data_IF_117950215351
#
_entry.id   IF_117950215351
#
_cell.length_a   1.000
_cell.length_b   1.000
_cell.length_c   1.000
_cell.angle_alpha   90.00
_cell.angle_beta   90.00
_cell.angle_gamma   90.00
#
_symmetry.space_group_name_H-M   'P 1'
#
loop_
_entity.id
_entity.type
_entity.pdbx_description
1 polymer ?
#
# COMPACT_ATOMS: atom_id res chain seq x y z
N UNK A 1 44.64 34.48 79.47
CA UNK A 1 46.04 33.91 78.83
C UNK A 1 45.57 33.09 77.42
N UNK A 2 45.26 33.69 76.43
CA UNK A 2 46.33 32.97 75.06
C UNK A 2 44.97 32.51 74.16
N UNK A 3 45.18 32.51 73.18
CA UNK A 3 45.17 31.82 72.15
C UNK A 3 43.76 31.57 71.50
N UNK A 4 43.54 32.17 70.40
CA UNK A 4 42.34 31.66 69.66
C UNK A 4 43.59 30.48 68.66
N UNK A 5 42.64 29.65 67.32
CA UNK A 5 42.97 29.92 65.77
C UNK A 5 41.40 29.55 65.12
N UNK A 6 41.89 30.31 64.27
CA UNK A 6 41.34 30.68 62.86
C UNK A 6 40.67 29.47 62.50
N UNK A 7 39.69 29.83 62.11
CA UNK A 7 38.29 29.25 61.17
C UNK A 7 39.10 28.92 59.70
N UNK A 8 38.96 28.19 58.87
CA UNK A 8 39.39 27.59 57.62
C UNK A 8 38.07 27.37 56.79
N UNK A 9 37.41 28.10 56.13
CA UNK A 9 36.88 28.13 54.92
C UNK A 9 37.00 27.09 54.02
N UNK A 10 36.73 26.19 53.58
CA UNK A 10 36.84 25.64 52.59
C UNK A 10 35.33 25.56 51.71
N UNK A 11 35.48 26.10 50.43
CA UNK A 11 34.65 26.56 49.64
C UNK A 11 34.76 25.25 48.63
N UNK A 12 33.77 24.28 48.77
CA UNK A 12 33.28 23.54 48.24
C UNK A 12 32.94 23.44 46.72
N UNK A 13 33.34 23.63 45.24
CA UNK A 13 32.87 23.69 44.20
C UNK A 13 31.90 22.17 43.66
N UNK A 14 30.14 22.53 44.27
CA UNK A 14 29.81 21.32 43.49
C UNK A 14 29.98 21.77 42.30
N UNK A 15 30.29 20.83 40.97
CA UNK A 15 30.18 20.55 39.87
C UNK A 15 28.88 19.73 39.88
N UNK A 16 27.54 20.07 39.21
CA UNK A 16 26.76 19.49 39.23
C UNK A 16 26.43 19.20 37.84
N UNK A 17 27.46 17.96 37.54
CA UNK A 17 27.24 17.45 36.03
C UNK A 17 25.74 16.99 35.54
N UNK A 18 25.32 17.34 35.09
CA UNK A 18 24.04 17.61 34.16
C UNK A 18 24.21 16.80 33.18
N UNK A 19 24.35 15.30 33.71
CA UNK A 19 24.20 14.34 32.37
C UNK A 19 22.62 14.08 32.23
N UNK A 20 22.93 14.94 31.22
CA UNK A 20 21.48 14.72 29.89
C UNK A 20 21.82 13.53 29.91
N UNK A 21 20.51 12.65 30.49
CA UNK A 21 19.93 11.18 29.78
C UNK A 21 19.31 11.85 28.55
N UNK A 22 20.27 11.37 27.30
CA UNK A 22 19.83 10.68 26.20
C UNK A 22 18.79 9.88 26.31
N UNK A 23 17.82 9.83 26.77
CA UNK A 23 16.84 8.99 26.71
C UNK A 23 16.80 8.62 25.42
N UNK A 24 17.76 6.88 25.46
CA UNK A 24 16.85 6.00 23.82
C UNK A 24 15.93 6.28 23.79
N UNK A 25 15.38 6.52 22.29
CA UNK A 25 14.22 6.24 21.76
C UNK A 25 13.87 5.02 21.97
N UNK A 26 12.74 4.81 22.70
CA UNK A 26 11.96 3.00 23.13
C UNK A 26 11.71 2.72 21.26
N UNK A 27 11.59 1.66 20.79
CA UNK A 27 11.51 0.91 19.60
C UNK A 27 10.04 1.19 19.84
N UNK A 28 9.13 2.35 18.64
CA UNK A 28 7.48 2.53 18.94
C UNK A 28 7.39 1.04 17.89
N UNK A 29 6.75 0.41 18.49
CA UNK A 29 5.97 -0.55 17.47
C UNK A 29 4.67 0.18 16.96
N UNK A 30 4.40 0.38 15.35
CA UNK A 30 3.20 0.81 14.77
C UNK A 30 2.49 -0.41 13.88
N UNK A 31 0.85 -0.46 14.15
CA UNK A 31 0.22 -1.06 13.84
C UNK A 31 0.19 -0.22 12.09
N UNK A 32 0.31 -1.49 11.20
CA UNK A 32 -0.28 -0.61 9.45
C UNK A 32 -1.22 -1.77 8.77
N UNK A 33 -2.38 -0.58 8.36
CA UNK A 33 -3.35 -1.69 7.84
C UNK A 33 -3.44 -1.33 6.23
N UNK A 34 -2.69 -2.20 5.75
CA UNK A 34 -2.23 -1.59 4.33
C UNK A 34 -2.65 -2.80 3.11
N UNK A 35 -3.32 -2.28 1.88
CA UNK A 35 -4.08 -2.16 0.74
C UNK A 35 -3.07 -3.21 -0.14
N UNK A 36 -3.66 -4.47 -0.61
CA UNK A 36 -2.66 -5.25 -1.31
C UNK A 36 -1.96 -4.47 -2.32
N UNK A 37 -2.76 -3.79 -2.97
CA UNK A 37 -2.02 -2.97 -4.33
C UNK A 37 -0.69 -2.49 -3.68
N UNK A 38 -0.55 -2.28 -2.68
CA UNK A 38 0.76 -1.23 -2.14
C UNK A 38 1.67 -2.39 -1.43
N UNK A 39 1.22 -4.02 -0.98
CA UNK A 39 1.79 -5.15 -0.61
C UNK A 39 3.22 -4.69 -1.37
N UNK A 40 3.50 -5.11 -2.15
CA UNK A 40 4.98 -5.50 -2.99
C UNK A 40 6.17 -4.10 -2.51
N UNK A 41 5.09 -3.10 -2.39
CA UNK A 41 6.13 -1.70 -1.73
C UNK A 41 6.60 -1.81 -0.38
N UNK A 42 5.82 -2.26 0.25
CA UNK A 42 5.56 -2.43 1.46
C UNK A 42 6.60 -3.35 2.38
N UNK A 43 6.21 -4.71 1.58
CA UNK A 43 7.28 -5.86 2.02
C UNK A 43 9.13 -4.96 1.21
N UNK A 44 9.25 -4.63 0.56
CA UNK A 44 10.62 -4.49 0.67
C UNK A 44 11.11 -3.19 1.57
N UNK A 45 10.22 -2.23 1.54
CA UNK A 45 11.12 -0.83 1.98
C UNK A 45 10.56 -0.89 3.63
N UNK A 46 9.60 -1.49 4.24
CA UNK A 46 9.49 -1.47 5.69
C UNK A 46 10.35 -2.27 6.76
N UNK A 47 11.46 -3.12 5.86
CA UNK A 47 12.40 -4.09 6.49
C UNK A 47 13.79 -3.09 6.45
N UNK A 48 13.79 -2.39 5.68
CA UNK A 48 14.61 -1.38 5.48
C UNK A 48 14.69 0.01 6.25
N UNK A 49 13.26 0.42 6.61
CA UNK A 49 12.80 1.42 7.56
C UNK A 49 12.97 1.41 9.13
N UNK A 50 12.86 -0.23 9.16
CA UNK A 50 13.20 -1.08 10.59
C UNK A 50 14.67 -1.18 10.93
N UNK A 51 15.17 -1.30 9.92
CA UNK A 51 16.81 -1.34 9.70
C UNK A 51 16.92 0.10 10.16
N UNK A 52 16.48 1.12 10.00
CA UNK A 52 17.00 2.33 9.96
C UNK A 52 16.79 2.71 10.99
N UNK A 53 15.78 2.88 11.54
CA UNK A 53 15.08 3.61 12.55
C UNK A 53 14.76 2.82 13.85
N UNK A 54 15.32 1.84 13.81
CA UNK A 54 14.38 0.62 14.87
C UNK A 54 13.39 0.31 15.70
N UNK A 55 12.64 1.35 14.47
CA UNK A 55 11.21 1.01 14.74
C UNK A 55 10.56 -0.72 14.40
N UNK A 56 9.49 -1.32 15.14
CA UNK A 56 8.88 -2.34 14.73
C UNK A 56 7.04 -1.78 13.94
N UNK A 57 7.46 -2.58 12.81
CA UNK A 57 6.02 -1.72 11.86
C UNK A 57 5.16 -3.79 11.79
N UNK A 58 4.39 -3.72 12.46
CA UNK A 58 3.19 -4.92 12.05
C UNK A 58 2.45 -4.31 11.13
N UNK A 59 2.89 -5.04 9.69
CA UNK A 59 1.68 -4.76 8.64
C UNK A 59 0.42 -6.24 8.13
N UNK A 60 -0.72 -6.05 8.67
CA UNK A 60 -1.90 -6.64 8.29
C UNK A 60 -2.25 -6.00 6.91
N UNK A 61 -2.47 -7.39 5.73
CA UNK A 61 -2.80 -6.83 4.60
C UNK A 61 -4.17 -7.42 4.50
N UNK A 62 -5.03 -6.31 3.15
CA UNK A 62 -6.43 -6.68 2.90
C UNK A 62 -6.99 -6.02 1.71
N UNK A 63 -8.16 -5.80 1.19
CA UNK A 63 -8.94 -5.50 0.11
C UNK A 63 -9.12 -3.76 0.85
N UNK A 64 -9.14 -2.69 0.38
CA UNK A 64 -9.08 -1.60 0.93
C UNK A 64 -10.20 -0.80 1.62
N UNK A 65 -11.35 -1.09 0.68
CA UNK A 65 -12.82 -1.64 0.87
C UNK A 65 -12.91 -2.00 2.30
N UNK A 66 -12.43 -3.39 2.87
CA UNK A 66 -11.75 -4.57 3.85
C UNK A 66 -11.59 -3.67 5.36
N UNK A 67 -10.37 -2.94 5.18
CA UNK A 67 -9.35 -2.18 5.91
C UNK A 67 -10.32 -0.85 6.04
N UNK A 68 -11.24 -0.19 5.67
CA UNK A 68 -11.78 0.82 5.72
C UNK A 68 -12.81 0.57 6.77
N UNK A 69 -13.69 -0.93 6.49
CA UNK A 69 -14.68 -0.92 7.23
C UNK A 69 -14.24 -1.83 9.04
N UNK A 70 -12.68 -1.97 8.80
CA UNK A 70 -12.01 -3.13 10.01
C UNK A 70 -12.09 -1.46 10.98
N UNK A 71 -11.46 -0.40 10.61
CA UNK A 71 -10.96 0.85 10.72
C UNK A 71 -12.53 1.26 11.38
N UNK A 72 -13.75 1.45 10.46
CA UNK A 72 -14.71 2.08 10.93
C UNK A 72 -15.35 0.98 12.17
N UNK A 73 -15.06 0.09 12.18
CA UNK A 73 -15.17 -0.71 13.71
C UNK A 73 -14.84 -0.40 14.60
N UNK A 74 -13.53 -0.21 14.72
CA UNK A 74 -12.41 0.23 16.01
C UNK A 74 -11.73 -0.43 15.80
N UNK A 75 -11.12 -1.45 14.32
CA UNK A 75 -9.77 -2.11 14.74
C UNK A 75 -8.56 -1.50 15.26
N UNK A 76 -7.53 -1.53 15.51
CA UNK A 76 -6.92 -0.43 16.36
C UNK A 76 -5.57 -0.40 15.24
N UNK A 77 -5.41 0.53 14.79
CA UNK A 77 -4.28 1.05 14.14
C UNK A 77 -3.23 2.44 14.20
N UNK A 78 -2.13 2.31 13.68
CA UNK A 78 -1.43 3.94 13.80
C UNK A 78 -1.52 4.22 11.87
N UNK A 79 -1.09 3.38 11.19
CA UNK A 79 -1.34 4.05 9.39
C UNK A 79 -2.10 3.28 8.58
N UNK A 80 -2.47 3.92 7.74
CA UNK A 80 -3.58 2.88 7.08
C UNK A 80 -3.08 3.59 5.31
N UNK A 81 -2.74 2.31 4.40
CA UNK A 81 -2.59 2.80 3.11
C UNK A 81 -3.95 1.77 2.56
N UNK A 82 -4.81 2.78 1.55
CA UNK A 82 -5.62 2.86 1.21
C UNK A 82 -6.17 3.64 0.08
N UNK A 83 -7.32 3.36 -0.83
CA UNK A 83 -7.33 3.91 -2.17
C UNK A 83 -7.94 5.29 -1.50
N UNK A 84 -7.86 6.25 -2.74
CA UNK A 84 -7.93 7.86 -2.08
C UNK A 84 -9.84 7.97 -1.38
N UNK A 85 -10.91 7.44 -1.90
CA UNK A 85 -11.90 7.63 -1.37
C UNK A 85 -12.42 6.90 0.20
N UNK A 86 -11.57 5.91 0.45
CA UNK A 86 -11.52 5.20 1.29
C UNK A 86 -10.73 5.81 2.44
N UNK A 87 -9.44 6.47 2.47
CA UNK A 87 -8.65 7.61 2.81
C UNK A 87 -9.52 9.03 3.52
N UNK A 88 -10.14 9.12 2.53
CA UNK A 88 -11.32 10.45 2.52
C UNK A 88 -12.60 10.63 3.33
N UNK A 89 -13.13 9.44 2.98
CA UNK A 89 -14.21 9.20 4.10
C UNK A 89 -13.73 8.98 5.67
N UNK A 90 -12.60 8.46 5.88
CA UNK A 90 -12.45 7.61 7.06
C UNK A 90 -11.81 9.30 8.18
N UNK A 91 -11.44 10.42 6.82
CA UNK A 91 -10.86 11.69 7.72
C UNK A 91 -12.40 12.20 7.48
N UNK A 92 -13.40 12.29 7.17
CA UNK A 92 -14.44 12.81 7.30
C UNK A 92 -15.15 12.25 8.49
N UNK A 93 -14.71 10.47 9.08
CA UNK A 93 -15.37 10.19 9.82
C UNK A 93 -14.35 10.37 11.45
N UNK A 94 -13.28 11.55 11.36
CA UNK A 94 -12.43 11.85 12.03
C UNK A 94 -11.40 10.61 12.26
N UNK A 95 -11.15 9.57 11.34
CA UNK A 95 -10.35 8.37 12.38
C UNK A 95 -8.91 8.60 11.84
N UNK A 96 -8.54 9.37 10.71
CA UNK A 96 -7.29 9.68 10.21
C UNK A 96 -7.35 11.01 10.39
N UNK A 97 -6.38 11.70 10.63
CA UNK A 97 -5.70 12.98 10.26
C UNK A 97 -5.23 13.45 9.28
N UNK A 98 -6.06 14.67 9.00
CA UNK A 98 -6.39 15.18 7.22
C UNK A 98 -4.72 15.95 6.96
N UNK A 99 -4.15 16.05 7.72
CA UNK A 99 -2.96 16.91 7.51
C UNK A 99 -1.74 15.98 7.28
N UNK A 100 -2.22 14.56 7.46
CA UNK A 100 -1.36 13.04 7.08
C UNK A 100 -1.79 13.03 5.94
N UNK A 101 -2.46 12.81 5.17
CA UNK A 101 -3.15 12.60 3.71
C UNK A 101 -1.99 12.47 2.70
N UNK A 102 -1.61 11.43 2.09
CA UNK A 102 0.32 11.55 1.22
C UNK A 102 -0.35 10.27 0.26
N UNK A 103 -0.43 10.71 -0.64
CA UNK A 103 -0.17 10.04 -2.03
C UNK A 103 0.97 9.18 -2.16
N UNK A 104 1.16 8.16 -2.39
CA UNK A 104 2.39 6.78 -2.40
C UNK A 104 2.78 6.69 -3.62
N UNK A 105 1.83 6.43 -3.88
CA UNK A 105 2.08 5.49 -5.46
C UNK A 105 0.80 5.13 -6.50
N UNK A 106 0.87 4.92 -7.60
CA UNK A 106 -0.40 4.65 -8.28
C UNK A 106 0.48 3.41 -8.98
N UNK A 107 -0.77 2.41 -9.55
CA UNK A 107 -0.23 0.88 -10.44
C UNK A 107 -1.53 1.53 -11.50
N UNK A 108 -1.20 0.66 -13.14
CA UNK A 108 -1.97 0.76 -14.12
C UNK A 108 -2.47 -0.66 -14.32
N UNK A 109 -4.05 -0.54 -14.32
CA UNK A 109 -4.78 -1.93 -15.10
C UNK A 109 -4.13 -2.74 -15.86
N UNK A 110 -3.76 -3.65 -15.64
CA UNK A 110 -3.19 -5.03 -16.56
C UNK A 110 -3.92 -6.19 -16.61
N UNK A 111 -3.70 -6.71 -18.18
CA UNK A 111 -4.13 -8.12 -18.10
C UNK A 111 -2.83 -9.20 -17.46
N UNK A 112 -3.08 -10.27 -16.86
CA UNK A 112 -2.28 -11.26 -16.23
C UNK A 112 -2.70 -11.91 -17.27
N UNK A 113 -1.60 -12.98 -17.44
CA UNK A 113 -1.62 -14.04 -18.20
C UNK A 113 -0.66 -15.11 -17.74
N UNK A 114 -1.28 -16.47 -17.89
CA UNK A 114 0.13 -17.64 -17.64
C UNK A 114 1.26 -17.60 -18.48
N UNK A 115 2.15 -17.84 -17.58
CA UNK A 115 3.67 -17.75 -18.16
C UNK A 115 3.63 -18.71 -19.49
N UNK A 116 4.36 -18.19 -20.44
CA UNK A 116 4.48 -18.53 -21.99
C UNK A 116 2.77 -18.67 -22.68
N UNK A 117 2.18 -18.15 -22.04
CA UNK A 117 0.61 -18.32 -23.24
C UNK A 117 1.33 -16.77 -24.01
N UNK A 118 0.12 -17.27 -25.21
CA UNK A 118 0.36 -15.37 -26.17
C UNK A 118 0.08 -14.45 -25.71
N UNK A 119 0.60 -13.38 -25.79
CA UNK A 119 0.51 -11.85 -25.34
C UNK A 119 -0.48 -11.23 -25.96
N UNK A 120 -1.36 -10.92 -25.45
CA UNK A 120 -2.94 -10.08 -26.22
C UNK A 120 -2.62 -8.91 -26.67
N UNK A 121 -3.19 -8.88 -27.92
CA UNK A 121 -3.34 -7.20 -28.67
C UNK A 121 -3.71 -6.69 -27.63
N UNK A 122 -3.27 -5.27 -26.98
CA UNK A 122 -3.89 -4.56 -26.09
C UNK A 122 -3.61 -3.06 -26.56
N UNK A 123 -2.53 -2.83 -28.04
CA UNK A 123 -2.42 -1.52 -28.59
C UNK A 123 -3.31 -0.65 -28.65
N UNK A 124 -4.82 -1.09 -28.55
CA UNK A 124 -6.37 0.40 -29.05
C UNK A 124 -7.01 -0.13 -28.40
N UNK A 125 -8.14 0.85 -28.04
CA UNK A 125 -9.33 0.47 -27.21
C UNK A 125 -9.90 -0.67 -28.32
N UNK A 126 -9.91 -0.92 -29.58
CA UNK A 126 -11.18 -1.65 -30.30
C UNK A 126 -9.89 -3.83 -30.07
N UNK A 127 -8.65 -3.28 -30.13
CA UNK A 127 -7.48 -4.40 -29.81
C UNK A 127 -7.93 -4.90 -28.71
N UNK A 128 -8.20 -4.11 -27.71
CA UNK A 128 -9.07 -4.72 -26.16
C UNK A 128 -10.13 -5.32 -25.58
N UNK A 129 -10.92 -4.24 -26.83
CA UNK A 129 -12.06 -4.95 -26.78
C UNK A 129 -12.03 -6.57 -27.31
N UNK A 130 -11.88 -6.68 -28.73
CA UNK A 130 -11.96 -8.13 -29.38
C UNK A 130 -10.95 -8.53 -28.49
N UNK A 131 -10.22 -8.46 -27.83
CA UNK A 131 -8.96 -9.40 -26.81
C UNK A 131 -10.42 -10.04 -25.59
N UNK A 132 -10.61 -9.22 -25.16
CA UNK A 132 -11.93 -9.42 -24.02
C UNK A 132 -13.07 -10.23 -24.84
N UNK A 133 -13.71 -9.95 -25.77
CA UNK A 133 -15.00 -10.73 -26.25
C UNK A 133 -14.46 -12.03 -27.04
N UNK A 134 -12.95 -11.65 -27.41
CA UNK A 134 -12.49 -13.30 -27.47
C UNK A 134 -12.10 -14.04 -26.33
N UNK A 135 -12.10 -13.57 -25.32
CA UNK A 135 -11.59 -14.35 -24.35
C UNK A 135 -11.97 -15.63 -23.60
N UNK A 136 -11.85 -16.87 -23.67
CA UNK A 136 -12.86 -17.74 -23.11
C UNK A 136 -13.29 -17.40 -21.68
N UNK A 137 -12.31 -17.17 -20.70
CA UNK A 137 -12.47 -16.80 -18.96
C UNK A 137 -11.83 -15.84 -19.06
N UNK A 138 -12.32 -14.63 -17.85
CA UNK A 138 -11.81 -13.87 -17.53
C UNK A 138 -12.10 -13.25 -15.90
N UNK A 139 -10.80 -13.31 -14.83
CA UNK A 139 -10.55 -13.56 -13.73
C UNK A 139 -10.61 -12.10 -13.10
N UNK A 140 -11.66 -11.69 -11.93
CA UNK A 140 -10.68 -10.55 -11.43
C UNK A 140 -11.91 -10.33 -9.94
N UNK A 141 -11.34 -9.65 -8.60
CA UNK A 141 -11.79 -9.41 -7.52
C UNK A 141 -13.16 -8.53 -7.90
N UNK A 142 -14.06 -9.03 -6.80
CA UNK A 142 -15.04 -8.32 -6.87
C UNK A 142 -15.79 -6.97 -6.44
N UNK A 143 -14.78 -6.89 -5.19
CA UNK A 143 -14.91 -6.06 -4.49
C UNK A 143 -13.43 -5.24 -4.34
N UNK A 144 -12.39 -5.77 -5.19
CA UNK A 144 -10.99 -5.13 -5.61
C UNK A 144 -11.16 -4.15 -6.10
N UNK A 145 -10.10 -3.00 -5.58
CA UNK A 145 -10.52 -1.76 -6.46
C UNK A 145 -9.84 -1.60 -7.96
N UNK A 146 -9.40 -2.97 -8.45
CA UNK A 146 -8.96 -2.69 -10.25
C UNK A 146 -10.53 -3.63 -10.25
N UNK A 147 -11.36 -4.61 -10.04
CA UNK A 147 -12.14 -5.46 -10.53
C UNK A 147 -13.28 -4.09 -10.23
N UNK A 148 -13.46 -3.40 -9.55
CA UNK A 148 -14.58 -2.66 -9.52
C UNK A 148 -14.28 -1.57 -10.83
N UNK A 149 -12.54 -1.15 -11.21
CA UNK A 149 -12.70 -0.29 -12.13
C UNK A 149 -13.10 -1.10 -13.42
N UNK A 150 -12.33 -2.42 -13.87
CA UNK A 150 -12.75 -2.89 -15.09
C UNK A 150 -14.17 -3.29 -15.37
N UNK A 151 -14.92 -3.09 -14.07
CA UNK A 151 -16.09 -3.23 -14.15
C UNK A 151 -17.23 -2.14 -15.10
N UNK A 152 -16.37 -0.85 -14.94
CA UNK A 152 -16.87 0.52 -14.78
C UNK A 152 -16.67 0.30 -16.16
N UNK A 153 -15.23 -0.07 -16.35
CA UNK A 153 -14.73 -0.10 -18.14
C UNK A 153 -15.80 -0.81 -19.09
N UNK A 154 -15.52 -2.02 -18.85
CA UNK A 154 -16.53 -2.81 -19.67
C UNK A 154 -17.66 -2.33 -20.01
N UNK A 155 -18.42 -1.70 -18.88
CA UNK A 155 -19.79 -1.27 -19.03
C UNK A 155 -19.71 0.07 -19.90
N UNK A 156 -18.92 0.95 -19.62
CA UNK A 156 -18.44 1.97 -20.83
C UNK A 156 -18.39 1.32 -22.17
N UNK A 157 -17.27 1.09 -22.62
CA UNK A 157 -17.22 -0.02 -23.89
C UNK A 157 -18.52 -0.61 -24.27
N UNK A 158 -19.53 -1.11 -23.64
CA UNK A 158 -21.24 -2.12 -24.10
C UNK A 158 -20.46 -3.11 -24.11
N UNK A 159 -19.69 -3.88 -23.33
CA UNK A 159 -19.55 -5.12 -23.48
C UNK A 159 -19.54 -6.02 -22.27
N UNK A 160 -20.28 -5.62 -21.02
CA UNK A 160 -20.62 -6.51 -19.61
C UNK A 160 -21.20 -7.13 -19.92
N UNK A 161 -22.28 -7.16 -20.62
CA UNK A 161 -23.36 -8.33 -20.45
C UNK A 161 -22.69 -9.80 -21.78
N UNK A 162 -21.69 -9.44 -22.25
CA UNK A 162 -20.87 -10.38 -22.94
C UNK A 162 -20.04 -10.93 -22.80
N UNK A 163 -19.27 -10.43 -21.40
CA UNK A 163 -18.15 -10.85 -20.45
C UNK A 163 -18.93 -11.81 -19.21
N UNK A 164 -20.25 -11.10 -19.44
CA UNK A 164 -20.36 -11.84 -17.64
C UNK A 164 -20.42 -13.36 -17.88
N UNK A 165 -21.12 -14.27 -18.64
CA UNK A 165 -21.11 -16.02 -18.52
C UNK A 165 -19.28 -16.02 -18.43
N UNK A 166 -18.60 -15.31 -18.98
CA UNK A 166 -17.08 -15.45 -18.99
C UNK A 166 -16.35 -15.03 -18.02
N UNK A 167 -16.84 -14.20 -17.05
CA UNK A 167 -16.62 -13.44 -15.79
C UNK A 167 -16.39 -14.22 -15.11
N UNK A 168 -15.08 -14.87 -14.22
CA UNK A 168 -15.03 -15.21 -12.52
C UNK A 168 -14.30 -14.44 -11.47
N UNK A 169 -15.38 -14.09 -10.87
CA UNK A 169 -15.21 -13.41 -9.46
C UNK A 169 -14.65 -13.68 -8.64
N UNK A 170 -13.22 -13.77 -8.08
CA UNK A 170 -12.93 -13.91 -6.70
C UNK A 170 -13.03 -13.35 -5.41
N UNK A 171 -12.35 -13.30 -3.82
CA UNK A 171 -12.28 -12.51 -3.34
C UNK A 171 -11.53 -12.00 -2.91
N UNK A 172 -10.17 -12.06 -3.23
CA UNK A 172 -9.21 -11.29 -3.61
C UNK A 172 -8.45 -11.26 -5.07
N UNK A 173 -7.41 -10.53 -5.32
CA UNK A 173 -6.35 -10.40 -6.31
C UNK A 173 -5.68 -11.85 -5.84
N UNK A 174 -5.04 -12.41 -5.49
CA UNK A 174 -4.38 -13.50 -5.20
C UNK A 174 -4.78 -14.91 -5.85
N UNK A 175 -6.57 -14.82 -5.23
CA UNK A 175 -7.39 -15.74 -6.16
C UNK A 175 -7.10 -15.58 -7.46
N UNK A 176 -7.54 -14.38 -7.61
CA UNK A 176 -7.31 -14.39 -9.70
C UNK A 176 -5.97 -14.99 -10.26
N UNK A 177 -5.10 -13.94 -9.37
CA UNK A 177 -3.79 -14.87 -10.40
C UNK A 177 -3.47 -16.36 -9.77
N UNK A 178 -4.09 -17.55 -8.85
CA UNK A 178 -4.03 -18.79 -8.83
C UNK A 178 -5.04 -18.96 -9.94
N UNK A 179 -6.11 -18.96 -10.66
CA UNK A 179 -6.80 -19.37 -11.48
C UNK A 179 -5.97 -18.86 -12.63
N UNK A 180 -5.37 -18.50 -12.56
CA UNK A 180 -4.67 -17.72 -14.17
C UNK A 180 -3.14 -18.76 -14.15
N UNK A 181 -2.61 -19.08 -13.39
CA UNK A 181 -1.64 -19.68 -13.28
C UNK A 181 -1.91 -21.55 -12.79
N UNK A 182 -2.97 -21.90 -12.52
CA UNK A 182 -3.59 -23.07 -12.58
C UNK A 182 -4.32 -23.35 -14.36
N UNK A 183 -4.34 -21.88 -15.01
CA UNK A 183 -5.21 -22.44 -16.29
C UNK A 183 -6.87 -22.40 -16.13
N UNK A 184 -6.84 -22.40 -14.80
CA UNK A 184 -8.76 -22.16 -14.58
C UNK A 184 -9.56 -21.15 -15.70
N UNK A 185 -8.72 -20.02 -15.62
CA UNK A 185 -9.04 -18.79 -16.11
C UNK A 185 -8.17 -18.45 -17.76
N UNK A 186 -7.88 -17.67 -18.66
CA UNK A 186 -7.61 -17.24 -19.49
C UNK A 186 -6.63 -15.64 -19.26
N UNK A 187 -7.28 -15.08 -18.68
CA UNK A 187 -6.65 -13.71 -17.89
C UNK A 187 -7.66 -13.57 -16.96
N UNK A 188 -6.52 -12.58 -16.10
CA UNK A 188 -6.71 -11.79 -14.59
C UNK A 188 -6.63 -10.57 -14.87
N UNK A 189 -7.43 -9.58 -14.40
CA UNK A 189 -7.36 -8.25 -14.44
C UNK A 189 -6.63 -7.70 -12.66
N UNK A 190 -5.74 -7.13 -12.81
CA UNK A 190 -4.73 -7.05 -11.75
C UNK A 190 -4.27 -4.96 -11.70
N UNK A 191 -4.00 -4.56 -11.57
CA UNK A 191 -2.88 -3.78 -10.73
C UNK A 191 -1.31 -4.50 -11.26
N UNK A 192 -0.68 -3.40 -12.52
CA UNK A 192 0.50 -4.11 -12.36
C UNK A 192 1.94 -4.33 -11.23
N UNK A 193 1.32 -4.05 -10.24
CA UNK A 193 1.71 -3.84 -8.63
C UNK A 193 1.72 -5.28 -8.17
N UNK A 194 0.29 -6.32 -8.90
CA UNK A 194 0.43 -7.56 -8.14
C UNK A 194 0.58 -9.09 -9.26
N UNK A 195 0.78 -7.87 -10.32
CA UNK A 195 1.26 -9.40 -11.09
C UNK A 195 2.85 -9.60 -11.49
N UNK A 196 3.31 -8.23 -10.87
CA UNK A 196 4.69 -8.48 -10.91
C UNK A 196 5.21 -9.54 -9.89
N UNK A 197 5.98 -10.48 -10.28
CA UNK A 197 6.43 -11.33 -9.00
C UNK A 197 5.56 -12.62 -8.52
N UNK A 198 4.69 -12.79 -9.09
CA UNK A 198 3.88 -13.86 -9.43
C UNK A 198 4.55 -14.89 -10.11
N UNK A 199 4.31 -16.11 -9.12
CA UNK A 199 5.20 -17.24 -10.12
C UNK A 199 4.25 -17.93 -11.04
N UNK A 200 4.70 -18.11 -12.55
CA UNK A 200 3.90 -18.69 -13.19
C UNK A 200 3.05 -17.38 -13.81
N UNK A 201 2.70 -16.73 -13.62
CA UNK A 201 1.85 -15.50 -14.51
C UNK A 201 2.81 -14.69 -15.07
N UNK A 202 2.57 -13.90 -16.00
CA UNK A 202 3.39 -12.69 -16.42
C UNK A 202 2.59 -12.01 -16.94
N UNK A 203 2.72 -10.21 -17.13
CA UNK A 203 1.93 -9.38 -17.72
C UNK A 203 1.71 -10.02 -18.89
N UNK A 204 0.62 -9.64 -19.68
CA UNK A 204 -0.16 -9.92 -20.69
C UNK A 204 0.21 -8.55 -21.47
N UNK A 205 -0.09 -7.06 -20.60
CA UNK A 205 0.10 -5.75 -21.17
C UNK A 205 -1.30 -5.14 -20.15
N UNK A 206 -0.12 -3.64 -20.29
CA UNK A 206 -1.40 -2.42 -19.46
C UNK A 206 -2.69 -2.18 -20.51
N UNK A 207 -3.38 -1.52 -20.12
CA UNK A 207 -4.82 -1.19 -20.47
C UNK A 207 -4.62 -0.10 -21.05
N UNK A 208 -4.62 -0.02 -22.67
CA UNK A 208 -4.27 1.15 -23.35
C UNK A 208 -5.06 2.46 -23.00
N UNK A 209 -3.74 3.48 -23.07
CA UNK A 209 -4.13 4.87 -22.67
C UNK A 209 -5.36 5.35 -22.66
N UNK A 210 -6.56 5.27 -23.23
CA UNK A 210 -7.78 5.80 -23.41
C UNK A 210 -9.05 4.97 -22.30
N UNK A 211 -9.05 4.02 -21.67
CA UNK A 211 -9.67 3.02 -20.98
C UNK A 211 -8.45 2.71 -19.72
N UNK A 212 -7.31 3.29 -19.90
CA UNK A 212 -6.19 2.68 -18.64
C UNK A 212 -7.26 3.20 -17.17
N UNK A 213 -7.32 2.78 -16.22
CA UNK A 213 -7.20 3.46 -14.89
C UNK A 213 -6.45 3.29 -14.19
N UNK A 214 -6.07 3.73 -13.27
CA UNK A 214 -4.92 3.51 -12.07
C UNK A 214 -5.43 3.56 -10.50
N UNK A 215 -4.86 2.25 -9.66
CA UNK A 215 -5.30 2.31 -8.59
C UNK A 215 -4.03 2.93 -7.62
N UNK A 216 -4.46 4.13 -7.16
CA UNK A 216 -3.77 4.97 -6.47
C UNK A 216 -3.74 4.80 -4.76
N UNK A 217 -2.79 4.48 -4.08
CA UNK A 217 -2.91 4.17 -3.09
C UNK A 217 -2.41 5.41 -2.29
N UNK A 218 -3.20 5.49 -1.40
CA UNK A 218 -3.12 7.33 -0.06
C UNK A 218 -2.80 6.74 1.25
N UNK A 219 -1.53 7.26 2.04
CA UNK A 219 -1.57 6.95 3.43
C UNK A 219 -2.00 7.96 3.86
N UNK A 220 -2.41 7.75 5.21
CA UNK A 220 -2.53 8.87 6.56
C UNK A 220 -2.53 7.64 7.60
N UNK A 221 -2.47 8.38 9.08
CA UNK A 221 -1.96 8.37 10.07
C UNK A 221 -3.47 8.74 10.91
N UNK A 222 -3.40 7.22 11.74
CA UNK A 222 -4.89 7.75 12.96
C UNK A 222 -4.63 9.02 13.67
N UNK A 223 -5.88 9.68 13.57
CA UNK A 223 -6.05 10.82 14.42
C UNK A 223 -5.65 10.92 15.72
N UNK A 224 -6.00 9.63 16.69
CA UNK A 224 -5.33 9.39 17.79
C UNK A 224 -4.57 8.20 18.53
N UNK A 225 -3.58 8.09 16.79
CA UNK A 225 -2.73 7.34 17.36
C UNK A 225 -1.72 7.90 18.83
N UNK A 226 -1.09 7.15 19.26
CA UNK A 226 0.41 7.27 20.39
C UNK A 226 1.62 7.24 19.47
N UNK A 227 1.54 7.09 18.06
CA UNK A 227 2.77 6.76 18.05
C UNK A 227 3.00 7.41 16.64
N UNK A 228 2.15 8.53 16.22
CA UNK A 228 1.93 9.50 15.40
C UNK A 228 3.31 10.11 14.83
N UNK A 229 4.15 10.20 15.21
CA UNK A 229 5.79 10.98 15.08
C UNK A 229 6.28 9.90 14.34
N UNK A 230 6.19 8.29 14.76
CA UNK A 230 6.71 7.47 13.76
C UNK A 230 5.95 7.12 12.25
N UNK A 231 4.53 6.91 12.22
CA UNK A 231 3.85 6.67 12.14
C UNK A 231 4.09 7.57 10.39
N UNK A 232 4.23 8.94 10.77
CA UNK A 232 4.60 10.43 9.76
C UNK A 232 5.94 10.13 9.33
N UNK A 233 6.75 9.28 10.07
CA UNK A 233 8.50 9.45 9.19
C UNK A 233 7.92 8.00 8.50
N UNK A 234 7.30 6.96 8.31
CA UNK A 234 6.84 5.86 8.09
C UNK A 234 6.42 6.26 6.42
N UNK A 235 5.70 7.25 6.44
CA UNK A 235 4.71 7.74 5.14
C UNK A 235 5.85 8.50 4.70
N UNK A 236 6.66 9.22 5.15
CA UNK A 236 7.68 9.94 4.61
C UNK A 236 8.74 9.40 3.90
N UNK A 237 9.28 8.46 4.45
CA UNK A 237 9.84 7.24 4.05
C UNK A 237 9.81 6.56 2.94
N UNK A 238 8.21 5.95 2.92
CA UNK A 238 7.97 5.79 1.46
C UNK A 238 7.73 6.97 0.42
N UNK A 239 7.88 7.66 0.63
CA UNK A 239 7.72 9.12 -0.28
C UNK A 239 9.56 9.70 -0.69
N UNK A 240 10.19 9.12 -0.37
CA UNK A 240 11.61 9.21 -0.31
C UNK A 240 12.16 9.29 -2.02
N UNK A 241 13.42 9.45 -2.56
CA UNK A 241 13.44 9.34 -4.44
C UNK A 241 14.06 7.85 -4.02
N UNK A 242 14.56 7.37 -2.54
CA UNK A 242 15.20 5.88 -3.35
C UNK A 242 13.93 4.97 -2.86
N UNK A 243 12.77 5.60 -2.14
CA UNK A 243 11.32 4.68 -2.15
C UNK A 243 11.05 4.26 -3.55
N UNK A 244 10.99 5.47 -4.66
CA UNK A 244 10.43 5.63 -5.63
C UNK A 244 11.70 4.62 -6.61
N UNK A 245 12.90 4.56 -6.36
CA UNK A 245 13.23 3.63 -7.16
C UNK A 245 12.50 1.80 -6.66
N UNK A 246 12.22 1.85 -5.44
CA UNK A 246 11.72 0.51 -5.12
C UNK A 246 10.14 0.45 -6.26
N UNK A 247 9.51 1.75 -5.88
CA UNK A 247 7.79 1.63 -6.33
C UNK A 247 8.02 1.18 -7.87
N UNK A 248 9.03 1.69 -8.87
CA UNK A 248 8.96 1.62 -9.84
C UNK A 248 9.31 0.34 -10.24
N UNK A 249 10.28 -0.03 -9.61
CA UNK A 249 10.74 -2.03 -9.65
C UNK A 249 9.11 -2.66 -9.18
N UNK A 250 8.61 -1.98 -8.71
CA UNK A 250 7.08 -3.09 -8.29
C UNK A 250 5.78 -2.63 -9.13
N UNK A 251 6.14 -1.86 -10.29
CA UNK A 251 4.99 -1.63 -11.23
C UNK A 251 4.32 -0.52 -10.92
N UNK A 252 4.46 0.66 -10.03
CA UNK A 252 3.89 1.51 -9.59
C UNK A 252 4.59 2.72 -10.41
N UNK A 253 4.38 3.69 -10.24
CA UNK A 253 4.61 5.15 -10.06
C UNK A 253 4.23 6.27 -9.50
N UNK A 254 4.46 7.66 -9.26
CA UNK A 254 3.81 8.88 -8.72
C UNK A 254 3.62 9.11 -9.23
#
# INVERSE_FOLDING_TARGET
>A
MKHGPLAATALGLGLLAMLGQARAAEADDITVLCSNGLKAVVEDLVPKFERETKHHVVVKYGLAALLKQRIEAGEAFDVAFVTPGAIDDLIAHGRISKDTRTTIARSGLALEIRAGAPKPDLSTVEAFTRTLLGARSIAYAREGASGVAFAAIVQKLGIADDLKSRSRLTATGEEVSDAVVKGDVEFGVLPLSEILGVKGAELGGLFPADVQSYIVMVGGVNATSKQASVSRELIKYLTTPAALTVIVAKGMER
#
